data_IF_871736087898
#
_entry.id   IF_871736087898
#
_cell.length_a   1.000
_cell.length_b   1.000
_cell.length_c   1.000
_cell.angle_alpha   90.00
_cell.angle_beta   90.00
_cell.angle_gamma   90.00
#
_symmetry.space_group_name_H-M   'P 1'
#
loop_
_entity.id
_entity.type
_entity.pdbx_description
1 polymer ?
#
# COMPACT_ATOMS: atom_id res chain seq x y z
N UNK A 1 -1.84 3.46 -35.63
CA UNK A 1 -1.98 3.84 -34.48
C UNK A 1 -2.66 2.42 -33.66
N UNK A 2 -2.05 1.51 -33.52
CA UNK A 2 -2.75 0.73 -32.76
C UNK A 2 -1.71 -0.10 -31.50
N UNK A 3 -0.33 0.13 -31.40
CA UNK A 3 1.11 -0.67 -30.60
C UNK A 3 1.47 0.14 -29.44
N UNK A 4 0.42 1.56 -29.42
CA UNK A 4 1.04 2.34 -27.75
C UNK A 4 0.35 2.02 -26.86
N UNK A 5 -1.08 1.43 -27.20
CA UNK A 5 -1.87 0.90 -25.58
C UNK A 5 -1.55 -0.20 -24.38
N UNK A 6 -0.30 -1.32 -24.90
CA UNK A 6 -0.31 -2.29 -24.61
C UNK A 6 0.99 -2.12 -23.60
N UNK A 7 2.38 -1.07 -23.55
CA UNK A 7 2.90 -0.59 -23.15
C UNK A 7 2.66 0.04 -22.04
N UNK A 8 1.51 1.13 -21.82
CA UNK A 8 0.94 1.48 -20.39
C UNK A 8 0.35 0.58 -19.28
N UNK A 9 -0.16 -0.46 -19.59
CA UNK A 9 -0.82 -1.31 -18.68
C UNK A 9 -0.05 -1.96 -17.73
N UNK A 10 1.14 -2.53 -18.57
CA UNK A 10 2.35 -3.05 -17.74
C UNK A 10 2.79 -2.32 -16.60
N UNK A 11 3.03 -1.36 -16.87
CA UNK A 11 3.32 -0.28 -15.78
C UNK A 11 2.77 -0.18 -14.41
N UNK A 12 1.41 0.20 -14.68
CA UNK A 12 0.37 -0.30 -13.98
C UNK A 12 0.76 -1.65 -12.44
N UNK A 13 0.64 -2.76 -12.57
CA UNK A 13 0.54 -3.44 -12.37
C UNK A 13 2.02 -4.13 -11.47
N UNK A 14 3.44 -3.57 -11.82
CA UNK A 14 4.75 -3.82 -11.14
C UNK A 14 4.35 -2.87 -9.85
N UNK A 15 4.06 -1.43 -9.75
CA UNK A 15 3.93 -0.76 -8.32
C UNK A 15 2.64 -1.39 -7.72
N UNK A 16 1.56 -2.24 -7.64
CA UNK A 16 0.67 -2.74 -7.15
C UNK A 16 0.88 -3.86 -6.25
N UNK A 17 2.18 -4.94 -7.01
CA UNK A 17 2.44 -5.54 -6.46
C UNK A 17 3.96 -5.11 -5.15
N UNK A 18 4.30 -3.94 -5.68
CA UNK A 18 5.57 -3.20 -4.66
C UNK A 18 4.56 -2.83 -3.11
N UNK A 19 3.62 -2.86 -3.32
CA UNK A 19 3.21 -2.27 -1.83
C UNK A 19 2.06 -2.96 -1.69
N UNK A 20 2.02 -4.37 -1.73
CA UNK A 20 1.48 -5.51 -0.98
C UNK A 20 3.07 -6.00 -0.22
N UNK A 21 4.18 -5.94 -1.15
CA UNK A 21 5.42 -7.02 -0.60
C UNK A 21 5.86 -5.84 0.55
N UNK A 22 6.04 -4.50 0.52
CA UNK A 22 5.79 -3.22 1.95
C UNK A 22 4.97 -3.86 2.79
N UNK A 23 3.70 -3.96 2.29
CA UNK A 23 3.02 -4.59 3.76
C UNK A 23 3.36 -5.36 4.01
N UNK A 24 3.59 -6.76 3.83
CA UNK A 24 4.15 -7.72 4.28
C UNK A 24 5.46 -7.77 5.11
N UNK A 25 6.37 -6.86 4.50
CA UNK A 25 7.72 -7.15 5.17
C UNK A 25 7.67 -6.00 6.61
N UNK A 26 6.74 -5.08 6.66
CA UNK A 26 7.16 -3.65 7.46
C UNK A 26 5.69 -3.76 8.42
N UNK A 27 4.53 -4.38 8.18
CA UNK A 27 3.22 -4.00 8.46
C UNK A 27 2.94 -4.85 9.26
N UNK A 28 2.58 -6.80 8.58
CA UNK A 28 1.96 -7.70 9.41
C UNK A 28 2.37 -7.97 10.16
N UNK A 29 3.47 -7.59 10.69
CA UNK A 29 4.07 -8.16 12.57
C UNK A 29 3.06 -7.53 13.53
N UNK A 30 2.36 -6.24 13.11
CA UNK A 30 0.77 -5.81 14.32
C UNK A 30 -0.31 -5.97 13.29
N UNK A 31 -0.98 -6.49 12.00
CA UNK A 31 -1.80 -6.08 11.56
C UNK A 31 -2.23 -7.90 10.93
N UNK A 32 -1.94 -8.79 11.46
CA UNK A 32 -2.16 -9.74 11.20
C UNK A 32 -4.28 -10.16 11.35
N UNK A 33 -4.92 -11.52 11.14
CA UNK A 33 -5.89 -11.59 10.96
C UNK A 33 -6.50 -11.98 12.43
N UNK A 34 -5.71 -12.13 13.25
CA UNK A 34 -5.91 -12.25 14.89
C UNK A 34 -5.76 -11.04 15.35
N UNK A 35 -5.20 -9.81 14.92
CA UNK A 35 -4.73 -8.70 15.52
C UNK A 35 -5.96 -7.76 15.67
N UNK A 36 -6.51 -6.76 16.69
CA UNK A 36 -7.50 -5.87 16.84
C UNK A 36 -7.99 -5.35 15.58
N UNK A 37 -6.40 -4.88 14.49
CA UNK A 37 -6.51 -4.24 13.42
C UNK A 37 -6.17 -5.06 11.76
N UNK A 38 -6.75 -6.37 11.92
CA UNK A 38 -6.11 -7.27 10.77
C UNK A 38 -6.19 -6.07 9.30
N UNK A 39 -5.13 -6.86 8.66
CA UNK A 39 -5.35 -5.91 6.98
C UNK A 39 -6.78 -5.88 6.48
N UNK A 40 -8.17 -6.50 6.70
CA UNK A 40 -8.70 -6.35 5.92
C UNK A 40 -9.65 -4.98 6.45
N UNK A 41 -9.71 -5.12 7.94
CA UNK A 41 -10.14 -3.63 8.57
C UNK A 41 -8.85 -2.54 8.29
N UNK A 42 -7.96 -2.49 7.98
CA UNK A 42 -7.18 -1.54 7.72
C UNK A 42 -7.68 -0.75 5.90
N UNK A 43 -8.05 -1.86 4.90
CA UNK A 43 -8.00 -2.35 3.65
C UNK A 43 -9.76 -1.44 3.63
N UNK A 44 -10.06 -1.79 4.81
CA UNK A 44 -11.45 -1.25 4.88
C UNK A 44 -11.65 0.07 4.68
N UNK A 45 -11.47 0.32 5.83
CA UNK A 45 -11.06 1.94 6.57
C UNK A 45 -10.17 2.66 6.19
N UNK A 46 -9.54 2.43 5.38
CA UNK A 46 -8.80 3.30 4.21
C UNK A 46 -8.80 3.53 2.90
N UNK A 47 -10.10 2.80 2.41
CA UNK A 47 -10.37 2.55 0.89
C UNK A 47 -10.71 3.92 0.27
N UNK A 48 -9.78 4.08 -0.45
CA UNK A 48 -10.03 5.19 -1.73
C UNK A 48 -8.65 6.59 -0.86
N UNK A 49 -8.24 6.30 0.35
CA UNK A 49 -7.55 7.49 1.00
C UNK A 49 -6.34 7.41 1.56
N UNK A 50 -5.49 6.87 0.40
CA UNK A 50 -4.10 6.93 0.27
C UNK A 50 -3.71 7.94 1.42
N UNK A 51 -3.54 9.31 1.24
CA UNK A 51 -2.92 10.19 2.32
C UNK A 51 -3.17 10.18 3.88
N UNK A 52 -4.29 10.02 3.91
CA UNK A 52 -4.54 8.99 5.40
C UNK A 52 -3.51 8.04 6.05
N UNK A 53 -3.38 6.85 5.02
CA UNK A 53 -2.48 6.17 5.30
C UNK A 53 -1.22 6.48 5.26
N UNK A 54 -0.92 7.75 4.61
CA UNK A 54 0.42 8.36 4.45
C UNK A 54 1.04 8.93 5.70
N UNK A 55 -0.42 9.58 6.45
CA UNK A 55 -0.21 9.81 7.50
C UNK A 55 -0.42 9.09 8.58
N UNK A 56 -0.22 7.77 8.29
CA UNK A 56 -0.42 6.28 9.56
C UNK A 56 0.78 6.16 9.67
N UNK A 57 1.55 5.92 8.42
CA UNK A 57 3.19 5.09 8.08
C UNK A 57 3.77 6.25 8.98
N UNK A 58 3.83 7.54 9.25
CA UNK A 58 4.91 8.31 9.84
C UNK A 58 4.29 8.76 11.09
N UNK A 59 3.44 8.06 11.48
CA UNK A 59 3.19 7.88 13.47
C UNK A 59 3.53 6.34 13.66
N UNK A 60 3.49 5.15 12.60
CA UNK A 60 3.67 3.58 12.81
C UNK A 60 4.91 3.54 13.24
N UNK A 61 5.39 3.32 14.39
CA UNK A 61 7.00 2.52 14.70
C UNK A 61 7.74 2.06 13.47
N UNK A 62 6.92 0.83 12.71
CA UNK A 62 7.14 0.07 11.58
C UNK A 62 6.91 1.14 10.30
N UNK A 63 6.25 1.66 10.30
CA UNK A 63 6.11 2.71 9.27
C UNK A 63 6.97 3.55 9.06
N UNK A 64 7.30 4.30 10.17
CA UNK A 64 8.86 5.52 9.90
C UNK A 64 10.36 4.88 9.48
N UNK A 65 10.45 3.84 9.68
CA UNK A 65 11.05 2.71 8.76
C UNK A 65 10.89 3.09 6.88
N UNK A 66 10.14 3.86 6.67
CA UNK A 66 10.04 3.54 5.26
C UNK A 66 10.47 4.99 4.24
N UNK A 67 11.21 4.80 3.44
CA UNK A 67 11.14 5.98 2.67
C UNK A 67 10.16 6.74 2.14
N UNK A 68 9.90 7.35 1.83
CA UNK A 68 8.90 8.10 1.07
C UNK A 68 8.42 7.12 0.55
N UNK A 69 8.55 7.25 -0.88
CA UNK A 69 8.44 6.19 -2.01
C UNK A 69 7.59 4.87 -1.23
N UNK A 70 8.42 4.43 -0.73
CA UNK A 70 7.71 2.85 0.21
C UNK A 70 6.60 3.39 0.54
N UNK A 71 6.38 4.25 1.39
CA UNK A 71 5.64 4.89 1.79
C UNK A 71 4.06 5.30 1.65
N UNK A 72 4.36 5.88 -0.08
CA UNK A 72 3.62 5.70 -1.20
C UNK A 72 2.48 4.74 -1.79
N UNK A 73 3.76 3.58 -2.10
CA UNK A 73 3.76 2.45 -2.79
C UNK A 73 2.85 1.68 -1.86
N UNK A 74 3.05 1.69 -0.36
CA UNK A 74 2.09 0.98 0.47
C UNK A 74 0.74 1.19 0.61
N UNK A 75 0.99 3.26 1.04
CA UNK A 75 -0.16 3.92 1.29
C UNK A 75 -1.60 3.73 -0.20
N UNK A 76 -1.38 3.71 -1.44
CA UNK A 76 -1.62 3.55 -2.46
C UNK A 76 -2.40 1.92 -3.11
N UNK A 77 -1.73 0.84 -2.40
CA UNK A 77 -2.06 -0.52 -2.75
C UNK A 77 -3.29 -1.04 -0.92
N UNK A 78 -2.53 -0.02 -0.26
CA UNK A 78 -3.51 -0.22 1.05
C UNK A 78 -4.96 0.13 0.83
N UNK A 79 -5.07 1.53 0.10
CA UNK A 79 -6.13 2.15 -0.46
C UNK A 79 -7.15 1.73 -1.17
N UNK A 80 -6.30 0.85 -2.23
CA UNK A 80 -6.80 0.19 -3.07
C UNK A 80 -6.79 1.42 -4.54
N UNK A 81 -6.30 2.32 -4.86
CA UNK A 81 -5.57 3.06 -5.76
C UNK A 81 -4.37 2.61 -6.28
N UNK A 82 -4.83 2.38 -7.88
CA UNK A 82 -3.85 2.26 -9.14
C UNK A 82 -2.92 3.71 -9.46
#
# INVERSE_FOLDING_TARGET
MKKFYISLLLVSLGFALEGELIFKNSCMRCHTEKDRKPLSYLKEKYKGKPEAVMELTKRCPWGQGLSEMEAELVSKWLAGIK
#
